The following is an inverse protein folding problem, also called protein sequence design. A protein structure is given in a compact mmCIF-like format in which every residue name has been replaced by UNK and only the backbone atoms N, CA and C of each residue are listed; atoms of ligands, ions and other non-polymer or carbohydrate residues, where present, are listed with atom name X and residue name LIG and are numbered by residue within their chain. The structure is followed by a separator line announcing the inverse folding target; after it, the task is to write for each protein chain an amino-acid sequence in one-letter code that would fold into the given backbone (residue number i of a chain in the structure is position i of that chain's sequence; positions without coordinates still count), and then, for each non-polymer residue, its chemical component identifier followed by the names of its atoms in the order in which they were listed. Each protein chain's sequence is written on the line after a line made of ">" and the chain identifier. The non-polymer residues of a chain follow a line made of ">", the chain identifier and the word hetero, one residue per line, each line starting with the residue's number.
data_IF_113435771753
#
_entry.id   IF_113435771753
#
_cell.length_a   1.000
_cell.length_b   1.000
_cell.length_c   1.000
_cell.angle_alpha   90.00
_cell.angle_beta   90.00
_cell.angle_gamma   90.00
#
_symmetry.space_group_name_H-M   'P 1'
#
loop_
_entity.id
_entity.type
_entity.pdbx_description
1 polymer ?
#
# COMPACT_ATOMS: atom_id res chain seq x y z
N UNK A 1 1.12 -21.28 20.46
CA UNK A 1 1.52 -20.19 19.38
C UNK A 1 2.34 -18.98 19.66
N UNK A 2 3.22 -18.84 19.41
CA UNK A 2 4.21 -17.46 19.71
C UNK A 2 3.53 -17.00 18.24
N UNK A 3 2.87 -15.90 18.13
CA UNK A 3 2.87 -15.04 17.25
C UNK A 3 3.89 -13.97 17.12
N UNK A 4 4.24 -13.12 16.38
CA UNK A 4 4.80 -12.21 16.18
C UNK A 4 4.75 -10.91 15.60
N UNK A 5 5.23 -10.03 16.00
CA UNK A 5 4.57 -8.60 14.65
C UNK A 5 5.06 -8.60 13.79
N UNK A 6 4.40 -7.89 12.13
CA UNK A 6 5.09 -8.09 11.10
C UNK A 6 6.14 -7.81 11.09
N UNK A 7 6.35 -6.67 11.66
CA UNK A 7 7.73 -5.68 11.57
C UNK A 7 9.05 -6.66 12.68
N UNK A 8 8.16 -7.15 12.60
CA UNK A 8 9.08 -8.65 14.03
C UNK A 8 9.39 -9.50 13.40
N UNK A 9 8.79 -10.14 11.68
CA UNK A 9 8.72 -11.45 11.04
C UNK A 9 9.87 -10.79 10.08
N UNK A 10 9.22 -9.72 9.53
CA UNK A 10 9.43 -9.17 7.97
C UNK A 10 9.47 -7.63 7.86
N UNK A 11 10.61 -7.42 7.46
CA UNK A 11 10.96 -5.68 7.70
C UNK A 11 10.07 -5.12 6.44
N UNK A 12 9.30 -4.02 6.64
CA UNK A 12 8.00 -3.76 5.59
C UNK A 12 8.94 -3.08 4.17
N UNK A 13 10.17 -3.41 4.20
CA UNK A 13 11.11 -2.97 2.68
C UNK A 13 11.34 -4.36 1.84
N UNK A 14 11.33 -5.79 2.87
CA UNK A 14 11.48 -6.75 2.38
C UNK A 14 9.91 -7.08 1.54
N UNK A 15 8.86 -6.88 2.44
CA UNK A 15 7.66 -7.32 2.36
C UNK A 15 7.21 -6.29 0.62
N UNK A 16 7.45 -4.96 0.79
CA UNK A 16 7.53 -4.23 -0.39
C UNK A 16 8.17 -5.03 -1.92
N UNK A 17 9.70 -5.04 -1.56
CA UNK A 17 10.48 -6.03 -3.09
C UNK A 17 9.94 -7.47 -2.95
N UNK A 18 9.06 -8.21 -1.85
CA UNK A 18 8.62 -9.56 -2.70
C UNK A 18 7.29 -9.31 -3.25
N UNK A 19 6.27 -7.98 -2.84
CA UNK A 19 5.40 -7.15 -3.73
C UNK A 19 5.73 -6.87 -4.97
N UNK A 20 7.04 -5.93 -5.13
CA UNK A 20 7.26 -5.83 -6.42
C UNK A 20 7.46 -7.15 -7.05
N UNK A 21 8.07 -8.42 -6.54
CA UNK A 21 8.50 -9.42 -7.94
C UNK A 21 7.24 -9.63 -8.35
N UNK A 22 5.71 -10.04 -7.48
CA UNK A 22 4.70 -10.26 -7.93
C UNK A 22 4.25 -8.96 -8.84
N UNK A 23 3.89 -8.13 -8.42
CA UNK A 23 3.52 -6.97 -9.30
C UNK A 23 4.44 -6.30 -10.53
N UNK A 24 5.41 -6.81 -10.60
CA UNK A 24 6.24 -6.36 -12.01
C UNK A 24 5.56 -6.54 -13.16
N UNK A 25 5.42 -7.89 -13.10
CA UNK A 25 4.84 -8.84 -14.36
C UNK A 25 3.32 -7.83 -14.75
N UNK A 26 2.61 -7.31 -14.22
CA UNK A 26 1.49 -6.60 -14.31
C UNK A 26 1.83 -5.61 -14.19
N UNK A 27 2.75 -4.84 -14.10
CA UNK A 27 3.42 -3.41 -14.16
C UNK A 27 2.66 -2.42 -13.24
N UNK A 28 2.45 -2.79 -11.75
CA UNK A 28 1.46 -1.79 -11.51
C UNK A 28 2.52 -1.80 -9.82
N UNK A 29 2.13 -0.73 -9.06
CA UNK A 29 3.18 0.23 -8.13
C UNK A 29 2.70 -0.91 -6.75
N UNK A 30 3.63 -1.20 -6.11
CA UNK A 30 3.25 -1.64 -4.17
C UNK A 30 3.53 -0.59 -3.46
N UNK A 31 2.66 -0.38 -2.43
CA UNK A 31 2.81 0.56 -1.29
C UNK A 31 3.12 -0.53 0.05
N UNK A 32 3.72 -0.10 0.92
CA UNK A 32 3.50 -0.65 2.79
C UNK A 32 3.65 0.25 3.19
N UNK A 33 1.90 0.42 4.25
CA UNK A 33 1.93 1.20 5.38
C UNK A 33 2.18 0.42 6.89
N UNK A 34 2.37 1.37 7.42
CA UNK A 34 2.83 1.14 8.79
C UNK A 34 1.23 1.15 9.43
N UNK A 35 1.05 0.94 10.49
CA UNK A 35 -0.08 0.84 11.55
C UNK A 35 -0.93 2.42 11.22
N UNK A 36 0.09 3.30 11.75
CA UNK A 36 0.19 4.81 12.00
C UNK A 36 -0.32 5.50 10.22
N UNK A 37 -0.10 4.43 9.56
CA UNK A 37 -0.20 5.28 7.76
C UNK A 37 0.46 5.84 7.34
N UNK A 38 2.13 5.50 8.08
CA UNK A 38 3.21 6.28 7.65
C UNK A 38 3.67 5.32 6.38
N UNK A 39 3.55 5.63 5.14
CA UNK A 39 4.59 5.08 3.98
C UNK A 39 6.00 4.20 4.28
N UNK A 40 6.02 3.10 4.49
CA UNK A 40 7.29 2.60 4.74
C UNK A 40 8.13 1.67 3.40
N UNK A 41 7.34 1.51 2.30
CA UNK A 41 8.08 1.05 1.35
C UNK A 41 6.90 1.77 0.40
N UNK A 42 7.73 2.27 -1.02
CA UNK A 42 6.91 2.66 -2.39
C UNK A 42 7.47 2.21 -3.24
N UNK A 43 7.69 1.68 -4.27
CA UNK A 43 7.66 1.59 -5.88
C UNK A 43 6.95 2.33 -6.88
N UNK A 44 7.63 3.48 -7.55
CA UNK A 44 6.93 4.19 -8.84
C UNK A 44 7.10 2.94 -9.79
N UNK A 45 6.34 1.91 -9.87
CA UNK A 45 6.88 1.28 -11.22
C UNK A 45 6.41 1.83 -12.69
N UNK A 46 5.43 3.07 -12.44
CA UNK A 46 4.78 3.55 -13.80
C UNK A 46 5.50 4.75 -14.37
N UNK A 47 5.59 5.29 -14.90
CA UNK A 47 5.93 6.57 -15.31
C UNK A 47 5.20 7.81 -15.02
N UNK A 48 4.09 7.30 -15.56
CA UNK A 48 2.63 8.13 -15.42
C UNK A 48 2.71 8.64 -13.67
N UNK A 49 2.99 7.46 -12.99
CA UNK A 49 2.76 8.12 -11.22
C UNK A 49 3.97 9.17 -10.95
N UNK A 50 4.85 8.50 -11.48
CA UNK A 50 6.39 9.51 -11.67
C UNK A 50 5.63 11.20 -11.50
N UNK A 51 5.30 11.10 -12.98
CA UNK A 51 5.28 12.21 -13.61
C UNK A 51 3.82 13.33 -12.82
N UNK A 52 2.85 12.27 -12.41
CA UNK A 52 1.80 13.15 -11.62
C UNK A 52 1.91 13.11 -10.47
N UNK A 53 3.03 12.80 -9.56
CA UNK A 53 3.48 12.78 -8.35
C UNK A 53 4.36 14.16 -8.13
N UNK A 54 5.42 14.00 -9.25
CA UNK A 54 6.14 15.51 -9.58
C UNK A 54 5.43 17.07 -9.80
N UNK A 55 4.27 16.36 -10.19
CA UNK A 55 3.40 18.04 -10.46
C UNK A 55 2.47 18.16 -9.55
N UNK A 56 1.97 17.59 -8.94
CA UNK A 56 0.59 17.12 -7.76
C UNK A 56 0.86 16.59 -6.21
N UNK A 57 2.12 16.58 -5.84
CA UNK A 57 2.40 15.89 -4.68
C UNK A 57 1.44 15.83 -3.58
N UNK A 58 0.69 16.95 -3.09
CA UNK A 58 -0.52 16.51 -1.80
C UNK A 58 -1.51 16.04 -1.83
N UNK A 59 -1.99 16.21 -3.70
CA UNK A 59 -3.24 15.38 -4.31
C UNK A 59 -2.77 14.05 -4.02
N UNK A 60 -1.17 13.29 -4.66
CA UNK A 60 -1.26 12.30 -4.24
C UNK A 60 -1.19 11.57 -3.02
N UNK A 61 -0.83 12.30 -2.05
CA UNK A 61 -0.62 12.34 -0.42
C UNK A 61 -2.17 11.96 0.06
N UNK A 62 -2.80 13.12 -0.24
CA UNK A 62 -4.23 12.85 0.22
C UNK A 62 -5.12 11.73 -0.37
N UNK A 63 -5.05 11.39 -1.37
CA UNK A 63 -5.60 10.14 -2.05
C UNK A 63 -4.95 8.47 -1.17
N UNK A 64 -3.61 8.99 -1.17
CA UNK A 64 -3.22 7.72 -0.20
C UNK A 64 -3.75 7.61 1.28
N UNK A 65 -3.75 8.74 1.69
CA UNK A 65 -4.31 8.50 3.39
C UNK A 65 -5.94 8.38 2.98
N UNK A 66 -6.73 8.56 2.18
CA UNK A 66 -8.24 8.61 1.92
C UNK A 66 -7.88 6.37 1.33
N UNK A 67 -6.77 6.34 0.89
CA UNK A 67 -7.24 4.59 0.65
C UNK A 67 -6.92 3.98 2.08
N UNK A 68 -5.99 4.33 2.03
CA UNK A 68 -5.70 4.12 3.68
C UNK A 68 -6.63 3.95 4.99
N UNK A 69 -7.52 4.98 5.36
CA UNK A 69 -8.77 4.63 5.98
C UNK A 69 -9.79 4.06 5.40
N UNK A 70 -9.79 4.07 3.97
CA UNK A 70 -10.75 3.19 3.21
C UNK A 70 -10.25 1.67 4.03
N UNK A 71 -8.79 1.17 3.96
CA UNK A 71 -8.55 0.50 4.25
C UNK A 71 -8.70 -0.87 5.76
N UNK A 72 -8.84 0.67 6.24
CA UNK A 72 -8.85 -0.12 7.74
C UNK A 72 -10.02 0.10 8.25
N UNK A 73 -11.31 0.70 7.41
CA UNK A 73 -12.25 1.02 7.85
C UNK A 73 -13.05 -0.59 6.88
N UNK A 74 -13.11 -0.67 5.49
CA UNK A 74 -13.56 -2.13 5.08
C UNK A 74 -12.44 -3.81 5.00
N UNK A 75 -11.39 -3.60 5.98
CA UNK A 75 -11.02 -4.46 5.85
C UNK A 75 -11.27 -5.97 5.37
N UNK A 76 -11.40 -5.77 3.87
CA UNK A 76 -11.50 -6.30 2.57
C UNK A 76 -10.87 -6.03 1.60
N UNK A 77 -10.44 -6.58 0.60
CA UNK A 77 -9.60 -6.26 -0.85
C UNK A 77 -10.87 -5.20 -1.12
N UNK A 78 -10.36 -3.93 -2.31
CA UNK A 78 -11.39 -3.52 -2.87
C UNK A 78 -11.08 -2.21 -4.20
N UNK A 79 -11.46 -2.29 -4.41
CA UNK A 79 -10.82 -1.05 -5.87
C UNK A 79 -11.03 0.48 -5.93
N UNK A 80 -10.04 1.22 -5.77
CA UNK A 80 -9.83 2.38 -5.46
C UNK A 80 -9.31 3.19 -7.01
N UNK A 81 -10.07 3.81 -7.31
CA UNK A 81 -9.89 5.41 -8.63
C UNK A 81 -9.11 6.68 -7.82
N UNK A 82 -7.73 6.30 -8.00
CA UNK A 82 -7.55 7.80 -7.62
C UNK A 82 -7.42 9.06 -8.53
N UNK A 83 -7.23 10.03 -7.79
CA UNK A 83 -7.63 11.33 -8.75
C UNK A 83 -7.22 11.37 -9.98
N UNK A 84 -6.09 11.03 -10.43
CA UNK A 84 -6.16 10.33 -11.74
C UNK A 84 -6.34 9.54 -12.49
N UNK A 85 -7.79 9.11 -12.06
CA UNK A 85 -8.06 8.25 -13.10
C UNK A 85 -7.80 6.89 -13.14
N UNK A 86 -6.67 6.52 -12.27
CA UNK A 86 -6.24 5.06 -12.52
C UNK A 86 -7.17 4.29 -11.45
N UNK A 87 -6.79 3.28 -11.73
CA UNK A 87 -7.68 1.98 -10.62
C UNK A 87 -6.52 1.56 -9.90
N UNK A 88 -6.77 0.77 -8.46
CA UNK A 88 -5.64 0.75 -8.01
C UNK A 88 -7.00 -0.74 -7.22
N UNK A 89 -5.87 -1.62 -7.43
CA UNK A 89 -6.44 -2.93 -6.75
C UNK A 89 -5.87 -2.81 -4.65
N UNK A 90 -6.57 -2.72 -3.93
CA UNK A 90 -6.08 -2.31 -2.43
C UNK A 90 -6.46 -3.35 -1.45
N UNK A 91 -5.67 -4.69 -1.31
CA UNK A 91 -5.81 -5.57 -0.53
C UNK A 91 -5.02 -5.13 1.08
N UNK A 92 -5.92 -5.12 2.31
CA UNK A 92 -5.88 -4.61 3.22
C UNK A 92 -5.09 -5.91 3.80
N UNK A 93 -3.98 -6.26 4.20
CA UNK A 93 -3.33 -7.63 4.42
C UNK A 93 -3.41 -7.29 6.28
N UNK A 94 -4.77 -7.52 6.71
CA UNK A 94 -4.62 -7.51 8.58
C UNK A 94 -3.86 -8.89 8.80
N UNK A 95 -3.08 -8.54 9.59
CA UNK A 95 -2.52 -9.37 10.52
C UNK A 95 -2.79 -9.25 12.14
N UNK A 96 -3.62 -10.11 12.74
CA UNK A 96 -3.36 -9.30 14.15
C UNK A 96 -3.38 -10.49 14.89
N UNK A 97 -2.59 -9.22 15.64
CA UNK A 97 -1.58 -10.03 17.13
C UNK A 97 -1.89 -9.25 17.89
N UNK A 98 -2.30 -9.10 19.34
CA UNK A 98 -2.65 -8.03 20.09
C UNK A 98 -2.53 -6.61 19.90
N UNK A 99 -3.64 -6.14 19.73
CA UNK A 99 -4.09 -5.16 19.38
C UNK A 99 -3.00 -3.74 18.49
N UNK A 100 -2.47 -5.00 17.61
CA UNK A 100 -1.88 -3.72 16.79
C UNK A 100 -2.49 -4.54 15.45
N UNK A 101 -2.14 -3.50 14.16
CA UNK A 101 -3.33 -4.39 12.70
C UNK A 101 -2.38 -3.31 11.76
N UNK A 102 -1.46 -4.23 10.92
CA UNK A 102 -0.90 -3.93 10.01
C UNK A 102 -1.69 -3.42 8.66
N UNK A 103 -0.98 -2.60 8.19
CA UNK A 103 -1.83 -3.04 6.56
C UNK A 103 -0.94 -2.41 5.51
N UNK A 104 -0.60 -3.13 4.96
CA UNK A 104 -0.39 -3.77 3.16
C UNK A 104 -1.53 -2.94 2.25
N UNK A 105 -1.07 -2.35 1.78
CA UNK A 105 -1.98 -1.92 0.66
C UNK A 105 -0.94 -2.19 -1.12
N UNK A 106 -1.64 -3.42 -1.70
CA UNK A 106 -1.09 -3.14 -3.03
C UNK A 106 -1.71 -1.64 -4.08
N UNK A 107 -1.06 -1.76 -5.11
CA UNK A 107 -1.82 -0.15 -5.23
C UNK A 107 -1.68 -0.01 -7.37
N UNK A 108 -2.59 -1.42 -7.78
CA UNK A 108 -2.13 -1.54 -8.81
C UNK A 108 -2.66 -0.95 -9.58
N UNK A 109 -2.82 -0.08 -10.97
CA UNK A 109 -2.97 -0.31 -12.42
C UNK A 109 -1.34 0.76 -13.06
#
# INVERSE_FOLDING_TARGET
>A
MIIKRLDEVINPEDLGRLLRKFMYNVNTSSMVWDERGKLRYYDFITPFCQLVYSKVPERCEADRKERFEKAKKRRKPFLHTCFAGKLNYVVPLKFQEKEKTFFCGVAGG
#
